data_IF_897179985313
#
_entry.id   IF_897179985313
#
_cell.length_a   1.000
_cell.length_b   1.000
_cell.length_c   1.000
_cell.angle_alpha   90.00
_cell.angle_beta   90.00
_cell.angle_gamma   90.00
#
_symmetry.space_group_name_H-M   'P 1'
#
loop_
_entity.id
_entity.type
_entity.pdbx_description
1 polymer ?
#
# COMPACT_ATOMS: atom_id res chain seq x y z
N UNK A 1 10.32 10.10 13.72
CA UNK A 1 10.27 9.41 14.89
C UNK A 1 10.69 7.85 14.89
N UNK A 2 11.66 7.61 15.97
CA UNK A 2 12.02 6.66 16.58
C UNK A 2 11.25 5.63 16.77
N UNK A 3 11.69 4.44 15.98
CA UNK A 3 10.72 3.33 15.14
C UNK A 3 10.92 2.23 16.76
N UNK A 4 9.77 1.59 16.14
CA UNK A 4 8.88 0.81 18.19
C UNK A 4 10.50 -0.45 17.95
N UNK A 5 11.09 -0.39 17.78
CA UNK A 5 12.67 -1.05 17.45
C UNK A 5 12.80 -2.05 18.84
N UNK A 6 11.94 -1.83 19.99
CA UNK A 6 11.91 -2.98 20.69
C UNK A 6 10.78 -3.50 20.78
N UNK A 7 10.99 -5.11 20.65
CA UNK A 7 9.30 -5.15 21.05
C UNK A 7 8.36 -4.82 22.03
N UNK A 8 8.91 -4.63 23.46
CA UNK A 8 8.14 -4.33 24.50
C UNK A 8 7.33 -3.01 24.41
N UNK A 9 8.22 -2.10 23.38
CA UNK A 9 7.11 -0.36 23.09
C UNK A 9 5.88 -0.92 22.23
N UNK A 10 5.92 -1.78 21.37
CA UNK A 10 4.82 -2.25 20.46
C UNK A 10 3.78 -2.79 21.40
N UNK A 11 4.58 -3.91 22.14
CA UNK A 11 3.69 -4.25 23.12
C UNK A 11 2.35 -3.49 24.24
N UNK A 12 3.32 -2.43 24.43
CA UNK A 12 2.49 -1.46 25.31
C UNK A 12 1.41 -0.76 24.73
N UNK A 13 1.80 -0.79 23.22
CA UNK A 13 0.86 0.48 22.78
C UNK A 13 0.05 -0.93 22.61
N UNK A 14 -0.23 -1.45 21.69
CA UNK A 14 -0.84 -2.86 21.08
C UNK A 14 -1.59 -3.50 21.64
N UNK A 15 -1.40 -4.08 23.02
CA UNK A 15 -1.66 -4.88 24.25
C UNK A 15 -2.20 -4.19 25.61
N UNK A 16 -2.76 -4.36 26.40
CA UNK A 16 -3.30 -3.77 27.37
C UNK A 16 -2.12 -4.89 28.78
N UNK A 17 -2.35 -4.54 29.85
CA UNK A 17 -1.51 -5.03 30.60
C UNK A 17 -1.76 -6.42 31.33
N UNK A 18 -3.22 -5.95 31.58
CA UNK A 18 -3.86 -7.40 31.88
C UNK A 18 -3.35 -8.62 30.83
N UNK A 19 -3.93 -8.07 29.37
CA UNK A 19 -3.32 -9.37 28.32
C UNK A 19 -2.28 -9.81 28.21
N UNK A 20 -1.33 -9.11 28.40
CA UNK A 20 0.31 -9.09 28.65
C UNK A 20 0.66 -10.19 29.24
N UNK A 21 0.22 -9.85 30.74
CA UNK A 21 0.40 -10.95 31.59
C UNK A 21 -0.35 -11.98 31.78
N UNK A 22 -1.58 -12.17 30.71
CA UNK A 22 -2.23 -13.37 30.69
C UNK A 22 -1.20 -14.57 29.90
N UNK A 23 -0.77 -13.90 28.57
CA UNK A 23 0.24 -14.10 27.70
C UNK A 23 1.36 -14.73 28.59
N UNK A 24 2.04 -14.01 28.95
CA UNK A 24 3.24 -14.45 30.15
C UNK A 24 2.96 -15.69 30.65
N UNK A 25 1.75 -15.53 31.73
CA UNK A 25 0.94 -16.57 32.42
C UNK A 25 1.16 -18.00 31.85
N UNK A 26 0.81 -17.89 30.60
CA UNK A 26 0.36 -19.33 29.30
C UNK A 26 1.85 -19.87 29.28
N UNK A 27 3.02 -18.98 29.08
CA UNK A 27 4.41 -19.47 28.82
C UNK A 27 4.94 -19.87 29.88
N UNK A 28 4.77 -19.09 31.19
CA UNK A 28 5.28 -20.00 32.64
C UNK A 28 4.57 -21.29 33.01
N UNK A 29 2.95 -20.98 32.76
CA UNK A 29 2.45 -22.36 33.08
C UNK A 29 2.81 -23.70 32.36
N UNK A 30 3.58 -23.43 31.60
CA UNK A 30 4.33 -24.29 30.75
C UNK A 30 5.96 -25.01 30.63
N UNK A 31 6.51 -23.90 31.43
CA UNK A 31 7.43 -24.00 32.57
C UNK A 31 8.53 -23.43 31.24
N UNK A 32 8.19 -22.35 30.17
CA UNK A 32 9.03 -21.41 29.45
C UNK A 32 9.22 -20.09 29.95
N UNK A 33 10.18 -19.32 29.84
CA UNK A 33 10.74 -17.84 30.04
C UNK A 33 9.81 -17.20 29.01
N UNK A 34 8.99 -16.26 29.10
CA UNK A 34 8.22 -15.58 28.48
C UNK A 34 8.77 -14.67 27.83
N UNK A 35 10.29 -13.70 28.36
CA UNK A 35 11.12 -13.10 27.86
C UNK A 35 12.23 -13.88 26.39
N UNK A 36 12.15 -14.75 26.78
CA UNK A 36 12.74 -15.48 25.32
C UNK A 36 11.56 -15.43 24.37
N UNK A 37 10.35 -15.16 23.92
CA UNK A 37 9.64 -14.94 23.10
C UNK A 37 9.04 -13.44 22.69
N UNK A 38 8.51 -13.75 21.31
CA UNK A 38 7.96 -12.56 20.59
C UNK A 38 6.15 -12.73 20.30
N UNK A 39 5.78 -11.58 20.31
CA UNK A 39 4.11 -12.20 20.67
C UNK A 39 4.21 -11.46 18.99
N UNK A 40 2.95 -12.21 18.23
CA UNK A 40 2.81 -11.67 17.13
C UNK A 40 1.00 -12.70 16.80
N UNK A 41 0.19 -11.29 16.26
CA UNK A 41 -1.23 -11.87 16.11
C UNK A 41 -1.24 -12.69 14.52
N UNK A 42 -2.03 -13.30 14.34
CA UNK A 42 -2.26 -14.64 13.10
C UNK A 42 -3.53 -14.31 12.91
N UNK A 43 -3.97 -14.72 11.71
CA UNK A 43 -5.31 -14.80 10.94
C UNK A 43 -6.07 -15.76 11.58
N UNK A 44 -7.17 -16.07 11.60
CA UNK A 44 -7.65 -16.97 12.25
C UNK A 44 -7.61 -18.44 11.11
N UNK A 45 -7.79 -18.17 10.16
CA UNK A 45 -8.20 -19.13 8.75
C UNK A 45 -6.08 -19.49 8.72
N UNK A 46 -5.51 -18.74 8.77
CA UNK A 46 -4.17 -19.11 8.61
C UNK A 46 -3.74 -20.00 9.76
N UNK A 47 -4.37 -19.75 10.68
CA UNK A 47 -3.87 -20.77 11.71
C UNK A 47 -4.41 -21.74 11.45
N UNK A 48 -5.74 -21.94 11.48
CA UNK A 48 -6.15 -23.24 11.45
C UNK A 48 -5.68 -23.99 9.79
N UNK A 49 -5.65 -23.73 8.83
CA UNK A 49 -5.43 -24.06 7.68
C UNK A 49 -3.80 -24.39 7.11
N UNK A 50 -3.14 -23.82 7.98
CA UNK A 50 -1.83 -23.38 6.90
C UNK A 50 -1.23 -23.90 7.95
N UNK A 51 -0.61 -23.17 9.26
CA UNK A 51 0.20 -23.15 10.29
C UNK A 51 0.13 -24.11 11.29
N UNK A 52 -1.04 -24.71 11.78
CA UNK A 52 -1.04 -26.00 12.54
C UNK A 52 -0.38 -27.30 12.00
N UNK A 53 -0.90 -27.82 10.71
CA UNK A 53 -0.09 -28.55 9.84
C UNK A 53 1.22 -28.23 9.30
N UNK A 54 1.53 -27.26 9.17
CA UNK A 54 3.14 -26.79 8.52
C UNK A 54 4.20 -26.51 9.52
N UNK A 55 3.76 -25.85 10.55
CA UNK A 55 4.72 -25.82 11.73
C UNK A 55 4.32 -26.66 13.09
N UNK A 56 3.27 -28.10 12.69
CA UNK A 56 3.54 -28.73 13.93
C UNK A 56 4.48 -29.25 14.63
N UNK A 57 6.20 -29.45 14.03
CA UNK A 57 6.58 -29.49 14.86
C UNK A 57 7.13 -28.78 15.54
N UNK A 58 7.18 -27.50 15.55
CA UNK A 58 7.80 -26.21 16.25
C UNK A 58 6.50 -25.91 17.47
N UNK A 59 5.36 -26.32 17.21
CA UNK A 59 4.11 -26.27 18.09
C UNK A 59 4.26 -27.44 19.57
N UNK A 60 4.71 -28.60 18.76
CA UNK A 60 4.75 -29.86 19.89
C UNK A 60 6.28 -29.59 20.24
N UNK A 61 7.42 -28.95 19.83
CA UNK A 61 8.94 -28.27 21.12
C UNK A 61 8.21 -26.89 21.61
N UNK A 62 7.52 -26.00 21.54
CA UNK A 62 7.17 -25.45 22.47
C UNK A 62 7.95 -24.19 21.79
N UNK A 63 8.24 -24.06 20.64
CA UNK A 63 9.08 -23.29 19.40
C UNK A 63 8.35 -22.41 19.40
N UNK A 64 6.65 -22.56 19.10
CA UNK A 64 5.44 -21.62 18.42
C UNK A 64 4.46 -22.21 20.01
N UNK A 65 4.16 -21.48 20.68
CA UNK A 65 3.29 -21.57 21.43
C UNK A 65 1.94 -20.69 21.25
N UNK A 66 0.63 -21.48 21.01
CA UNK A 66 -0.78 -20.93 20.79
C UNK A 66 -0.95 -19.83 21.94
N UNK A 67 -1.22 -18.57 21.80
CA UNK A 67 -2.06 -18.05 22.72
C UNK A 67 -3.37 -17.44 23.05
N UNK A 68 -4.35 -17.32 23.76
CA UNK A 68 -5.76 -16.70 23.85
C UNK A 68 -5.52 -15.52 22.69
N UNK A 69 -6.79 -15.03 22.53
CA UNK A 69 -7.43 -13.77 21.95
C UNK A 69 -7.05 -12.50 22.78
N UNK A 70 -6.28 -11.10 22.07
CA UNK A 70 -6.61 -10.51 23.08
C UNK A 70 -8.00 -9.75 23.40
N UNK A 71 -8.83 -9.87 22.76
CA UNK A 71 -10.36 -9.26 22.74
C UNK A 71 -10.84 -8.26 22.08
N UNK A 72 -9.89 -7.43 21.04
CA UNK A 72 -9.93 -6.70 20.20
C UNK A 72 -10.79 -6.93 19.12
N UNK A 73 -12.15 -6.69 18.81
CA UNK A 73 -12.78 -6.42 17.81
C UNK A 73 -12.31 -5.73 16.03
N UNK A 74 -11.75 -6.50 14.91
CA UNK A 74 -10.96 -6.32 13.91
C UNK A 74 -11.94 -6.43 12.97
N UNK A 75 -11.75 -5.24 11.72
CA UNK A 75 -12.45 -5.22 10.70
C UNK A 75 -11.53 -5.46 9.17
N UNK A 76 -11.53 -6.71 8.72
CA UNK A 76 -10.77 -6.76 7.31
C UNK A 76 -11.09 -5.73 6.62
N UNK A 77 -10.14 -5.49 5.81
CA UNK A 77 -10.35 -4.32 4.95
C UNK A 77 -10.39 -4.53 3.62
N UNK A 78 -10.35 -4.00 2.43
CA UNK A 78 -10.62 -4.80 1.08
C UNK A 78 -9.23 -5.79 1.05
N UNK A 79 -7.91 -5.84 1.33
CA UNK A 79 -6.83 -6.61 1.06
C UNK A 79 -7.40 -7.53 1.98
N UNK A 80 -8.43 -8.24 2.64
CA UNK A 80 -8.69 -9.28 3.33
C UNK A 80 -7.85 -9.52 5.10
N UNK A 81 -6.65 -9.40 4.39
CA UNK A 81 -6.00 -9.32 5.46
C UNK A 81 -5.26 -8.07 6.24
N UNK A 82 -5.56 -7.29 6.30
CA UNK A 82 -5.16 -5.69 6.78
C UNK A 82 -6.51 -5.61 7.36
N UNK A 83 -6.34 -5.55 8.57
CA UNK A 83 -7.05 -5.80 10.04
C UNK A 83 -7.01 -4.45 10.33
N UNK A 84 -8.19 -3.32 10.62
CA UNK A 84 -8.46 -2.28 11.20
C UNK A 84 -9.27 -2.33 13.08
N UNK A 85 -8.41 -2.39 14.01
CA UNK A 85 -8.88 -1.92 15.27
C UNK A 85 -10.06 -1.64 15.33
N UNK A 86 -11.58 -1.96 15.99
CA UNK A 86 -12.56 -1.47 15.77
C UNK A 86 -12.55 -1.01 17.58
N UNK A 87 -12.30 -1.55 18.97
CA UNK A 87 -12.17 -1.48 19.50
C UNK A 87 -11.38 -0.50 20.12
N UNK A 88 -10.45 -0.11 19.22
CA UNK A 88 -9.48 0.89 19.72
C UNK A 88 -8.50 1.46 18.37
N UNK A 89 -9.72 2.31 17.89
CA UNK A 89 -9.35 3.09 16.15
C UNK A 89 -7.72 3.82 16.24
N UNK A 90 -7.52 4.29 17.18
CA UNK A 90 -6.19 4.79 17.46
C UNK A 90 -4.78 3.98 17.80
N UNK A 91 -4.81 2.88 17.44
CA UNK A 91 -4.12 1.49 17.69
C UNK A 91 -3.58 0.84 16.06
N UNK A 92 -2.27 0.18 15.72
CA UNK A 92 -2.24 0.34 14.30
C UNK A 92 -3.05 -0.52 13.65
N UNK A 93 -3.03 -0.35 12.64
CA UNK A 93 -3.86 -1.40 11.95
C UNK A 93 -2.98 -2.68 11.64
N UNK A 94 -3.36 -3.50 11.78
CA UNK A 94 -2.28 -5.07 11.67
C UNK A 94 -2.53 -5.96 10.12
N UNK A 95 -1.70 -6.02 9.61
CA UNK A 95 -1.19 -6.94 7.71
C UNK A 95 -0.88 -8.13 8.30
N UNK A 96 -1.63 -9.15 8.01
CA UNK A 96 -1.00 -10.79 8.09
C UNK A 96 -0.72 -11.36 7.15
N UNK A 97 -0.20 -12.58 6.97
CA UNK A 97 0.00 -13.51 5.78
C UNK A 97 -1.38 -14.52 5.93
N UNK A 98 -2.09 -14.46 4.80
CA UNK A 98 -3.07 -15.18 4.13
C UNK A 98 -2.57 -15.83 3.15
N UNK A 99 -2.17 -17.35 3.40
CA UNK A 99 -2.28 -18.57 2.10
C UNK A 99 -3.35 -18.45 0.74
N UNK A 100 -3.92 -17.52 0.68
CA UNK A 100 -5.30 -17.39 -0.26
C UNK A 100 -4.60 -16.27 -1.44
N UNK A 101 -4.92 -17.42 -2.68
CA UNK A 101 -4.00 -16.70 -3.74
C UNK A 101 -6.10 -15.99 -4.60
N UNK A 102 -5.36 -14.58 -4.21
CA UNK A 102 -6.30 -13.30 -5.10
C UNK A 102 -5.56 -12.62 -5.56
N UNK A 103 -6.18 -12.35 -6.69
CA UNK A 103 -5.95 -12.00 -8.36
C UNK A 103 -4.60 -12.58 -8.75
N UNK A 104 -3.26 -12.67 -8.17
CA UNK A 104 -2.27 -12.81 -9.51
C UNK A 104 -1.49 -13.70 -7.97
N UNK A 105 -1.12 -13.27 -7.15
CA UNK A 105 -0.35 -13.27 -5.85
C UNK A 105 -1.16 -14.14 -4.65
N UNK A 106 -0.22 -14.91 -3.86
CA UNK A 106 -0.23 -15.45 -2.76
C UNK A 106 -0.33 -14.40 -1.88
N UNK A 107 -1.02 -14.03 -1.02
CA UNK A 107 -1.42 -12.91 0.05
C UNK A 107 -0.47 -13.53 1.39
N UNK A 108 1.08 -13.94 1.13
CA UNK A 108 1.96 -13.40 2.00
C UNK A 108 2.62 -12.65 2.19
N UNK A 109 3.74 -12.38 3.58
CA UNK A 109 4.30 -10.94 3.83
C UNK A 109 5.82 -12.00 3.60
N UNK A 110 6.45 -11.47 2.02
CA UNK A 110 8.16 -11.17 2.14
C UNK A 110 9.01 -11.07 3.02
N UNK A 111 9.99 -11.76 3.41
CA UNK A 111 10.61 -12.24 4.68
C UNK A 111 11.72 -10.79 5.18
N UNK A 112 12.39 -10.73 3.96
CA UNK A 112 13.27 -9.91 3.80
C UNK A 112 12.67 -8.28 3.87
N UNK A 113 11.61 -7.97 2.71
CA UNK A 113 11.28 -6.85 2.61
C UNK A 113 10.12 -6.76 3.89
N UNK A 114 9.51 -7.38 4.74
CA UNK A 114 9.26 -7.26 5.68
C UNK A 114 10.50 -6.95 7.02
N UNK A 115 11.01 -7.01 6.99
CA UNK A 115 12.46 -6.77 8.33
C UNK A 115 12.97 -5.26 7.98
N UNK A 116 12.81 -4.94 6.15
CA UNK A 116 13.38 -3.46 6.15
C UNK A 116 11.82 -2.36 6.38
N UNK A 117 10.85 -2.89 6.52
CA UNK A 117 9.63 -2.21 6.28
C UNK A 117 9.88 -1.15 7.56
N UNK A 118 10.13 -0.92 8.59
CA UNK A 118 10.36 0.22 9.37
C UNK A 118 11.18 0.88 8.35
N UNK A 119 12.50 0.57 8.41
CA UNK A 119 13.45 1.67 7.83
C UNK A 119 13.22 1.94 6.43
N UNK A 120 12.54 1.64 5.59
CA UNK A 120 11.94 2.23 4.31
C UNK A 120 10.63 2.93 4.36
N UNK A 121 9.81 2.86 5.60
CA UNK A 121 8.89 4.04 6.24
C UNK A 121 9.58 4.82 6.70
N UNK A 122 10.60 5.18 7.12
CA UNK A 122 10.95 6.09 8.39
C UNK A 122 11.62 7.02 7.18
N UNK A 123 12.53 6.48 5.62
CA UNK A 123 13.02 6.75 4.85
C UNK A 123 12.35 7.73 4.04
N UNK A 124 10.77 7.01 3.66
CA UNK A 124 10.03 8.09 3.02
C UNK A 124 9.18 8.96 3.27
N UNK A 125 8.86 8.71 4.47
CA UNK A 125 8.49 10.25 5.65
C UNK A 125 9.54 10.81 5.92
N UNK A 126 10.95 10.53 5.94
CA UNK A 126 12.21 11.28 6.07
C UNK A 126 11.69 12.54 4.83
N UNK A 127 12.17 11.51 3.82
CA UNK A 127 11.81 12.73 2.38
C UNK A 127 10.46 13.49 2.01
N UNK A 128 9.02 12.99 2.83
CA UNK A 128 8.11 13.93 2.97
C UNK A 128 8.46 14.76 3.74
N UNK A 129 9.17 14.31 4.60
CA UNK A 129 9.05 15.75 6.02
C UNK A 129 10.39 16.76 5.62
N UNK A 130 11.31 16.90 4.75
CA UNK A 130 11.93 16.94 4.35
C UNK A 130 11.65 18.16 3.50
N UNK A 131 10.58 17.76 3.05
CA UNK A 131 10.34 18.68 1.53
C UNK A 131 8.99 19.33 1.93
N UNK A 132 8.95 21.08 1.97
CA UNK A 132 8.14 22.11 2.74
C UNK A 132 6.68 21.66 1.43
N UNK A 133 7.21 21.59 0.51
CA UNK A 133 5.73 21.18 -0.64
C UNK A 133 5.00 19.77 -0.53
N UNK A 134 5.67 18.59 -0.22
CA UNK A 134 4.69 17.63 0.56
C UNK A 134 4.90 17.80 1.76
N UNK A 135 5.13 18.48 2.17
CA UNK A 135 4.76 18.13 3.81
C UNK A 135 3.48 19.46 4.56
N UNK A 136 4.21 20.85 4.07
CA UNK A 136 2.98 21.54 4.67
C UNK A 136 1.94 22.18 2.76
N UNK A 137 2.09 21.74 1.85
CA UNK A 137 1.39 22.34 1.18
C UNK A 137 0.61 21.15 0.25
N UNK A 138 0.91 20.01 -0.13
CA UNK A 138 0.25 18.81 -0.15
C UNK A 138 -0.73 17.69 1.05
N UNK A 139 0.42 18.22 1.88
CA UNK A 139 0.03 17.92 3.16
C UNK A 139 0.03 15.97 3.30
N UNK A 140 0.63 15.60 2.54
CA UNK A 140 0.51 14.43 2.23
C UNK A 140 0.50 13.35 3.18
N UNK A 141 -0.32 12.50 3.45
CA UNK A 141 -0.48 11.17 4.68
C UNK A 141 0.73 10.16 3.91
N UNK A 142 1.61 9.42 4.67
CA UNK A 142 2.38 8.70 4.60
C UNK A 142 1.94 6.79 5.54
N UNK A 143 0.70 6.55 5.59
CA UNK A 143 0.37 5.47 6.53
C UNK A 143 1.52 4.55 6.33
N UNK A 144 2.94 4.54 7.48
CA UNK A 144 3.79 4.07 7.56
C UNK A 144 3.90 2.50 8.63
N UNK A 145 4.57 1.76 7.95
CA UNK A 145 5.03 0.18 8.79
C UNK A 145 5.45 0.15 9.58
N UNK A 146 5.29 0.14 10.82
CA UNK A 146 6.51 0.86 12.06
C UNK A 146 7.14 -0.24 12.55
N UNK A 147 6.50 -1.22 12.60
CA UNK A 147 7.01 -2.71 13.13
C UNK A 147 6.66 -3.93 12.35
N UNK A 148 7.33 -4.94 12.35
CA UNK A 148 7.11 -5.84 11.63
C UNK A 148 7.74 -6.98 12.25
N UNK A 149 7.34 -8.47 12.00
CA UNK A 149 8.11 -10.09 12.38
C UNK A 149 7.31 -10.72 11.43
N UNK A 150 8.43 -11.68 11.46
CA UNK A 150 8.64 -12.63 10.35
C UNK A 150 8.89 -13.91 11.18
N UNK A 151 8.60 -14.91 10.89
CA UNK A 151 8.86 -16.12 11.45
C UNK A 151 9.36 -17.43 10.58
N UNK A 152 10.64 -17.43 10.25
CA UNK A 152 11.05 -18.58 9.73
C UNK A 152 10.65 -20.03 9.35
N UNK A 153 10.71 -20.31 8.38
CA UNK A 153 9.99 -21.85 8.56
C UNK A 153 11.35 -22.65 8.31
N UNK A 154 11.73 -23.72 9.46
CA UNK A 154 12.95 -24.74 9.51
C UNK A 154 13.17 -25.50 8.86
N UNK A 155 12.31 -25.81 7.91
CA UNK A 155 12.47 -26.61 6.72
C UNK A 155 12.56 -25.58 4.85
N UNK A 156 11.53 -25.04 4.93
CA UNK A 156 11.09 -24.30 3.36
C UNK A 156 12.54 -23.47 3.27
N UNK A 157 12.74 -22.81 4.52
CA UNK A 157 13.07 -21.41 4.44
C UNK A 157 14.93 -22.00 3.63
N UNK A 158 15.11 -22.91 3.55
CA UNK A 158 16.41 -23.67 3.22
C UNK A 158 16.53 -24.37 2.22
N UNK A 159 15.06 -24.17 1.31
CA UNK A 159 15.03 -25.17 0.54
C UNK A 159 15.12 -23.87 -0.93
N UNK A 160 16.20 -24.34 -1.87
CA UNK A 160 15.83 -22.73 -3.14
C UNK A 160 14.71 -23.17 -3.75
N UNK A 161 14.58 -23.91 -4.25
CA UNK A 161 12.51 -23.67 -5.17
C UNK A 161 12.04 -24.30 -4.95
N UNK A 162 11.81 -24.10 -3.49
CA UNK A 162 10.09 -23.86 -2.85
C UNK A 162 9.43 -22.63 -3.12
N UNK A 163 8.06 -22.82 -3.73
CA UNK A 163 7.50 -21.71 -3.69
C UNK A 163 7.08 -20.71 -2.83
N UNK A 164 7.31 -19.54 -3.12
CA UNK A 164 7.38 -18.26 -2.71
C UNK A 164 6.58 -18.04 -1.59
N UNK A 165 5.23 -18.92 -1.41
CA UNK A 165 4.11 -18.65 -0.57
C UNK A 165 4.45 -19.52 0.48
N UNK A 166 5.41 -20.77 0.40
CA UNK A 166 5.92 -21.10 1.84
C UNK A 166 6.52 -20.37 2.64
N UNK A 167 7.17 -19.09 2.01
CA UNK A 167 8.53 -18.75 2.37
C UNK A 167 8.07 -17.13 3.26
N UNK A 168 6.59 -17.41 3.24
CA UNK A 168 5.93 -16.22 3.52
C UNK A 168 4.82 -16.18 4.38
N UNK A 169 4.79 -17.40 5.16
CA UNK A 169 3.48 -18.20 5.76
C UNK A 169 3.17 -17.56 7.14
N UNK A 170 4.23 -16.59 7.89
CA UNK A 170 3.71 -16.27 9.14
C UNK A 170 4.62 -14.81 9.78
N UNK A 171 3.62 -13.87 10.12
CA UNK A 171 4.73 -12.75 10.30
C UNK A 171 3.03 -11.75 10.20
N UNK A 172 3.31 -10.59 10.98
CA UNK A 172 2.63 -9.55 10.94
C UNK A 172 3.13 -8.28 10.48
N UNK A 173 2.77 -7.07 10.29
CA UNK A 173 2.87 -5.70 10.04
C UNK A 173 2.09 -4.48 10.30
N UNK A 174 2.40 -4.07 11.29
CA UNK A 174 1.79 -3.43 12.04
C UNK A 174 1.90 -1.27 11.49
N UNK A 175 1.40 -1.27 11.03
CA UNK A 175 0.76 0.28 9.92
C UNK A 175 -0.07 1.28 10.86
N UNK A 176 1.00 2.17 11.05
CA UNK A 176 0.07 3.59 11.45
C UNK A 176 -1.66 4.19 11.17
N UNK A 177 -2.77 3.96 12.15
CA UNK A 177 -3.88 4.49 11.72
C UNK A 177 -3.78 5.52 10.97
N UNK A 178 -4.86 5.81 10.02
CA UNK A 178 -5.70 7.12 9.76
C UNK A 178 -6.25 7.81 10.42
N UNK A 179 -5.46 8.74 11.12
CA UNK A 179 -6.10 10.18 12.12
C UNK A 179 -6.21 11.24 11.39
N UNK A 180 -7.85 11.60 11.63
CA UNK A 180 -8.26 13.06 10.82
C UNK A 180 -8.87 13.55 11.46
N UNK A 181 -8.45 14.84 11.69
CA UNK A 181 -9.76 15.68 12.23
C UNK A 181 -11.26 15.67 12.23
N UNK A 182 -11.64 16.16 13.30
CA UNK A 182 -13.30 15.77 13.20
C UNK A 182 -14.07 16.30 12.23
N UNK A 183 -13.46 17.05 11.25
CA UNK A 183 -14.49 17.77 9.77
C UNK A 183 -13.87 17.17 8.65
N UNK A 184 -12.84 16.23 8.93
CA UNK A 184 -12.19 14.88 7.65
C UNK A 184 -12.64 14.18 7.53
N UNK A 185 -12.96 13.37 6.64
CA UNK A 185 -13.18 11.80 5.84
C UNK A 185 -12.39 11.56 4.94
N UNK A 186 -12.26 10.29 5.05
CA UNK A 186 -11.29 9.45 4.29
C UNK A 186 -12.01 8.90 3.46
N UNK A 187 -12.02 8.30 2.18
CA UNK A 187 -12.40 6.81 1.52
C UNK A 187 -11.34 6.67 0.86
N UNK A 188 -11.49 5.44 0.38
CA UNK A 188 -10.50 4.72 -0.49
C UNK A 188 -10.70 4.83 -2.01
N UNK A 189 -9.67 5.42 -2.98
CA UNK A 189 -10.06 5.79 -4.27
C UNK A 189 -11.11 4.67 -5.06
N UNK A 190 -10.95 3.52 -4.55
CA UNK A 190 -11.54 2.60 -5.55
C UNK A 190 -13.24 2.62 -4.69
N UNK A 191 -13.63 3.70 -4.10
CA UNK A 191 -15.21 4.12 -3.68
C UNK A 191 -15.13 5.04 -4.91
N UNK A 192 -14.64 5.87 -4.98
CA UNK A 192 -15.39 6.43 -6.77
C UNK A 192 -15.33 5.66 -7.88
N UNK A 193 -15.19 4.49 -8.14
CA UNK A 193 -15.33 3.41 -8.46
C UNK A 193 -17.13 2.61 -8.59
N UNK A 194 -17.44 2.83 -7.32
CA UNK A 194 -18.34 2.18 -7.01
C UNK A 194 -19.27 3.18 -7.67
N UNK A 195 -20.60 1.68 -8.17
CA UNK A 195 -21.98 2.12 -8.50
C UNK A 195 -22.96 1.40 -7.55
N UNK A 196 -23.89 1.88 -7.06
CA UNK A 196 -24.85 1.35 -5.97
C UNK A 196 -25.61 -0.02 -6.74
N UNK A 197 -26.85 -0.10 -6.49
CA UNK A 197 -27.56 -1.18 -7.01
C UNK A 197 -28.83 -0.27 -8.10
N UNK A 198 -29.24 0.73 -7.56
CA UNK A 198 -29.86 1.83 -8.51
C UNK A 198 -28.99 2.18 -9.57
N UNK A 199 -27.54 2.56 -9.76
CA UNK A 199 -27.09 2.66 -11.08
C UNK A 199 -26.56 4.38 -10.61
N UNK A 200 -26.60 4.45 -9.81
CA UNK A 200 -25.88 5.91 -9.17
C UNK A 200 -24.30 5.66 -9.11
N UNK A 201 -23.89 6.26 -9.88
CA UNK A 201 -22.25 6.37 -9.21
C UNK A 201 -21.91 7.38 -7.85
N UNK A 202 -21.18 6.75 -7.06
CA UNK A 202 -20.90 7.42 -5.53
C UNK A 202 -20.03 8.33 -5.67
N UNK A 203 -19.07 8.43 -6.82
CA UNK A 203 -18.20 10.05 -7.11
C UNK A 203 -19.52 10.92 -7.43
N UNK A 204 -20.84 10.80 -8.20
CA UNK A 204 -21.98 12.14 -8.58
C UNK A 204 -22.52 12.38 -7.44
N UNK A 205 -22.85 11.73 -6.43
CA UNK A 205 -23.62 11.92 -4.71
C UNK A 205 -21.97 12.70 -4.14
N UNK A 206 -20.88 12.90 -4.31
CA UNK A 206 -19.98 13.22 -3.99
C UNK A 206 -20.10 14.58 -4.20
N UNK A 207 -19.87 14.84 -5.72
CA UNK A 207 -20.34 15.93 -6.55
C UNK A 207 -21.10 16.86 -6.24
N UNK A 208 -22.71 16.03 -6.36
CA UNK A 208 -23.87 16.74 -5.72
C UNK A 208 -23.53 17.34 -4.16
N UNK A 209 -23.09 16.39 -3.15
CA UNK A 209 -22.96 17.33 -2.25
C UNK A 209 -22.33 18.23 -1.70
N UNK A 210 -21.26 18.19 -2.57
CA UNK A 210 -19.97 19.57 -2.58
C UNK A 210 -20.66 20.72 -2.92
N UNK A 211 -21.65 20.51 -3.87
CA UNK A 211 -22.22 22.11 -3.93
C UNK A 211 -21.01 22.48 -5.30
N UNK A 212 -20.22 22.04 -5.57
CA UNK A 212 -19.21 22.27 -6.48
C UNK A 212 -19.38 21.65 -8.56
N UNK A 213 -19.41 22.47 -9.59
CA UNK A 213 -19.82 21.90 -10.74
C UNK A 213 -18.69 20.67 -10.96
N UNK A 214 -19.29 19.61 -11.80
CA UNK A 214 -18.41 18.73 -11.62
C UNK A 214 -16.74 18.96 -11.84
N UNK A 215 -16.70 19.67 -13.15
CA UNK A 215 -15.13 19.92 -13.66
C UNK A 215 -14.52 20.73 -12.55
N UNK A 216 -15.15 21.13 -11.37
CA UNK A 216 -14.33 21.84 -10.23
C UNK A 216 -14.13 21.14 -9.43
N UNK A 217 -15.20 20.07 -9.49
CA UNK A 217 -14.54 18.99 -8.29
C UNK A 217 -13.77 18.29 -8.84
N UNK A 218 -13.92 17.90 -10.01
CA UNK A 218 -12.33 17.14 -10.66
C UNK A 218 -11.42 17.51 -10.74
N UNK A 219 -10.93 18.74 -10.47
CA UNK A 219 -9.83 19.81 -10.55
C UNK A 219 -9.28 19.96 -9.04
N UNK A 220 -10.47 19.62 -8.34
CA UNK A 220 -10.24 19.26 -6.89
C UNK A 220 -9.03 17.83 -6.27
N UNK A 221 -10.18 16.75 -6.89
CA UNK A 221 -9.53 15.35 -6.93
C UNK A 221 -8.28 15.76 -7.52
N UNK A 222 -7.82 15.86 -8.82
CA UNK A 222 -6.48 16.18 -9.25
C UNK A 222 -5.62 16.41 -8.90
N UNK A 223 -5.99 17.91 -8.15
CA UNK A 223 -4.97 18.42 -7.16
C UNK A 223 -4.87 18.26 -5.89
N UNK A 224 -5.43 17.39 -5.31
CA UNK A 224 -5.16 16.78 -4.10
C UNK A 224 -4.24 14.86 -4.65
N UNK A 225 -4.31 14.63 -5.52
CA UNK A 225 -3.97 13.18 -5.96
C UNK A 225 -2.35 13.41 -6.73
N UNK A 226 -2.44 14.19 -8.23
CA UNK A 226 -1.16 14.41 -8.65
C UNK A 226 0.07 15.07 -8.35
N UNK A 227 -0.45 15.93 -7.76
CA UNK A 227 0.88 16.83 -6.95
C UNK A 227 1.83 16.20 -6.10
N UNK A 228 1.63 15.57 -4.78
CA UNK A 228 2.79 14.58 -4.35
C UNK A 228 3.33 13.36 -5.03
N UNK A 229 2.07 12.72 -6.06
CA UNK A 229 2.98 11.50 -6.95
C UNK A 229 3.57 12.21 -7.62
N UNK A 230 3.43 13.07 -8.50
CA UNK A 230 4.92 13.45 -9.42
C UNK A 230 5.34 14.01 -8.90
N UNK A 231 5.41 14.91 -7.40
CA UNK A 231 6.75 15.39 -6.94
C UNK A 231 7.86 14.20 -6.34
N UNK A 232 7.25 13.04 -5.90
CA UNK A 232 8.05 12.06 -5.65
C UNK A 232 8.91 10.91 -6.80
N UNK A 233 7.66 11.12 -7.78
CA UNK A 233 8.38 10.45 -9.23
C UNK A 233 9.35 11.47 -9.89
N UNK A 234 9.55 12.36 -9.65
CA UNK A 234 10.04 13.70 -10.48
C UNK A 234 11.69 14.07 -9.30
N UNK A 235 11.35 14.11 -8.37
CA UNK A 235 12.27 14.90 -7.25
C UNK A 235 12.88 13.29 -6.87
N UNK A 236 12.15 12.51 -6.70
CA UNK A 236 13.05 11.54 -5.66
C UNK A 236 13.29 10.14 -6.48
N UNK A 237 12.65 10.08 -7.53
CA UNK A 237 12.55 8.86 -8.48
C UNK A 237 11.94 7.78 -7.68
N UNK A 238 10.70 7.78 -7.18
CA UNK A 238 9.96 7.00 -5.98
C UNK A 238 8.64 7.24 -6.34
N UNK A 239 8.37 5.99 -6.51
CA UNK A 239 7.16 5.71 -6.77
C UNK A 239 6.24 4.66 -6.03
N UNK A 240 4.85 5.11 -5.62
CA UNK A 240 4.17 4.44 -4.77
C UNK A 240 3.05 3.37 -5.89
N UNK A 241 2.68 2.41 -5.34
CA UNK A 241 1.25 1.69 -6.03
C UNK A 241 0.32 2.63 -6.34
N UNK A 242 -0.42 3.73 -6.85
CA UNK A 242 -1.47 4.45 -6.26
C UNK A 242 -2.79 3.76 -6.75
N UNK A 243 -3.05 2.14 -6.72
CA UNK A 243 -4.70 1.65 -7.46
C UNK A 243 -5.73 2.40 -5.65
N UNK A 244 -6.42 2.07 -6.51
CA UNK A 244 -7.83 2.44 -5.58
C UNK A 244 -8.17 1.96 -4.28
N UNK A 245 -7.14 0.72 -3.88
CA UNK A 245 -7.09 0.31 -2.77
C UNK A 245 -5.91 0.67 -1.64
N UNK A 246 -4.87 1.44 -2.16
CA UNK A 246 -3.76 1.74 -1.54
C UNK A 246 -3.69 3.22 -1.38
N UNK A 247 -4.16 4.02 -2.63
CA UNK A 247 -4.75 5.34 -2.53
C UNK A 247 -5.80 5.93 -1.67
N UNK A 248 -5.58 6.81 -0.90
CA UNK A 248 -6.97 7.14 0.25
C UNK A 248 -7.50 8.49 0.08
N UNK A 249 -8.10 8.85 -0.43
CA UNK A 249 -8.77 10.74 -0.56
C UNK A 249 -9.23 11.18 0.56
N UNK A 250 -8.41 12.48 0.75
CA UNK A 250 -9.14 12.91 2.67
C UNK A 250 -10.50 13.98 1.91
N UNK A 251 -11.58 14.04 2.61
CA UNK A 251 -12.31 15.05 1.61
C UNK A 251 -12.33 15.66 3.53
N UNK A 252 -12.90 17.22 2.93
CA UNK A 252 -13.82 17.87 4.04
C UNK A 252 -14.91 17.89 4.50
N UNK A 253 -15.38 19.08 5.38
CA UNK A 253 -16.94 18.89 5.66
C UNK A 253 -17.85 18.48 4.51
N UNK A 254 -17.19 18.94 3.49
CA UNK A 254 -18.12 19.17 2.28
C UNK A 254 -18.19 18.37 1.26
N UNK A 255 -17.33 17.28 1.54
CA UNK A 255 -16.70 16.02 0.33
C UNK A 255 -16.28 16.37 -0.77
N UNK A 256 -15.34 17.86 -0.37
CA UNK A 256 -14.24 18.06 -1.72
C UNK A 256 -12.97 17.52 -0.91
N UNK A 257 -12.58 17.10 -2.41
CA UNK A 257 -11.04 15.94 -1.92
C UNK A 257 -9.97 17.23 -1.82
N UNK A 258 -9.26 17.22 -0.87
CA UNK A 258 -8.15 18.10 -0.35
C UNK A 258 -6.63 17.41 0.19
N UNK A 259 -6.68 15.97 -0.11
CA UNK A 259 -5.11 15.75 -0.11
C UNK A 259 -4.89 14.10 -0.11
N UNK A 260 -4.17 13.54 -0.69
CA UNK A 260 -3.57 12.02 -0.65
C UNK A 260 -3.10 11.63 1.09
N UNK A 261 -3.64 10.27 0.82
CA UNK A 261 -2.92 9.25 1.97
C UNK A 261 -2.38 8.08 1.20
N UNK A 262 -1.32 7.59 1.24
CA UNK A 262 -1.21 6.46 0.66
C UNK A 262 -0.08 4.91 2.00
N UNK A 263 -0.59 4.11 1.21
CA UNK A 263 -0.15 2.94 2.67
C UNK A 263 0.34 1.63 1.61
N UNK A 264 0.68 0.90 1.95
CA UNK A 264 1.38 -0.27 1.96
C UNK A 264 2.80 -0.11 1.10
N UNK A 265 3.93 0.50 1.75
CA UNK A 265 5.13 0.91 1.37
C UNK A 265 5.95 -0.04 0.91
N UNK A 266 6.13 -1.62 2.27
CA UNK A 266 7.07 -2.84 1.77
C UNK A 266 7.03 -3.47 0.56
N UNK A 267 5.55 -3.31 0.08
CA UNK A 267 5.35 -4.30 -1.38
C UNK A 267 5.30 -3.40 -2.23
N UNK A 268 5.01 -1.69 -2.49
CA UNK A 268 4.62 -1.60 -3.91
C UNK A 268 5.49 0.28 -3.89
N UNK A 269 6.38 0.68 -3.11
CA UNK A 269 7.38 1.49 -3.47
C UNK A 269 8.78 0.79 -4.35
N UNK A 270 9.07 1.64 -5.14
CA UNK A 270 9.46 1.17 -5.95
C UNK A 270 10.65 2.33 -6.30
N UNK A 271 11.85 2.31 -7.20
CA UNK A 271 12.73 3.29 -6.93
C UNK A 271 13.66 3.67 -8.48
N UNK A 272 13.85 4.59 -9.16
CA UNK A 272 14.72 4.43 -10.44
C UNK A 272 15.78 3.86 -9.79
N UNK A 273 16.15 3.07 -11.19
CA UNK A 273 17.65 2.38 -11.14
C UNK A 273 18.47 2.94 -11.63
N UNK A 274 17.85 4.09 -12.46
CA UNK A 274 18.95 5.57 -12.73
C UNK A 274 19.45 5.79 -11.24
N UNK A 275 20.66 5.98 -10.40
CA UNK A 275 20.70 6.54 -9.31
C UNK A 275 20.64 8.30 -9.33
N UNK A 276 19.92 8.50 -8.61
CA UNK A 276 19.45 9.81 -7.95
C UNK A 276 20.22 10.27 -7.40
N UNK A 277 20.37 11.90 -6.67
CA UNK A 277 21.47 12.36 -5.47
C UNK A 277 20.33 12.41 -4.13
N UNK A 278 19.10 11.90 -4.49
CA UNK A 278 18.22 12.05 -3.27
C UNK A 278 17.98 10.12 -2.76
N UNK A 279 18.86 9.56 -3.33
CA UNK A 279 18.94 8.20 -3.06
C UNK A 279 20.14 8.08 -2.12
N UNK A 280 20.94 8.65 -2.18
CA UNK A 280 22.17 8.47 -0.97
C UNK A 280 21.92 8.74 0.74
N UNK A 281 20.51 8.98 0.60
CA UNK A 281 19.84 8.97 2.08
C UNK A 281 19.22 7.62 2.12
N UNK A 282 19.03 6.63 1.77
CA UNK A 282 18.51 5.17 1.52
C UNK A 282 19.44 4.72 2.78
N UNK A 283 18.73 3.61 3.97
CA UNK A 283 19.29 2.68 4.48
C UNK A 283 20.34 1.97 3.69
N UNK A 284 21.32 1.21 3.95
CA UNK A 284 21.92 0.33 2.83
C UNK A 284 20.61 -0.97 3.06
N UNK A 285 19.94 -1.35 4.05
CA UNK A 285 19.13 -2.74 4.65
C UNK A 285 18.17 -2.50 3.40
N UNK A 286 17.59 -1.17 3.58
CA UNK A 286 16.50 -0.70 2.68
C UNK A 286 16.82 -0.98 0.83
N UNK A 287 18.12 -0.11 0.58
CA UNK A 287 18.41 -0.61 -0.89
C UNK A 287 18.88 -2.10 -1.08
N UNK A 288 18.78 -3.05 -0.20
CA UNK A 288 19.40 -4.28 -0.80
C UNK A 288 17.97 -5.32 -0.92
N UNK A 289 16.91 -4.28 -0.57
CA UNK A 289 15.71 -5.28 -1.03
C UNK A 289 14.43 -4.33 -1.71
N UNK A 290 14.58 -2.92 -1.64
CA UNK A 290 14.38 -2.59 -2.30
C UNK A 290 13.90 -2.59 -3.79
N UNK A 291 12.83 -2.80 -4.68
CA UNK A 291 12.74 -3.12 -6.11
C UNK A 291 13.17 -2.07 -6.99
N UNK A 292 14.24 -1.98 -7.99
CA UNK A 292 14.36 -0.64 -8.74
C UNK A 292 14.23 -1.21 -10.24
N UNK A 293 13.55 0.11 -10.77
CA UNK A 293 12.83 0.14 -11.91
C UNK A 293 13.34 0.87 -12.67
N UNK A 294 13.80 0.67 -13.88
CA UNK A 294 14.39 1.82 -15.51
C UNK A 294 12.94 2.93 -15.17
N UNK A 295 13.61 4.03 -15.78
CA UNK A 295 12.98 5.28 -15.65
C UNK A 295 11.47 5.04 -16.35
N UNK A 296 11.57 4.96 -17.83
CA UNK A 296 10.17 4.33 -18.64
C UNK A 296 9.23 3.25 -18.02
N UNK A 297 9.16 2.51 -17.24
CA UNK A 297 8.45 1.24 -16.52
C UNK A 297 8.27 1.94 -15.51
N UNK A 298 9.04 3.00 -14.37
CA UNK A 298 8.95 3.74 -13.30
C UNK A 298 7.33 4.05 -13.54
N UNK A 299 7.30 5.04 -14.86
CA UNK A 299 6.10 5.66 -14.83
C UNK A 299 5.36 4.87 -14.83
N UNK A 300 4.84 3.48 -15.45
CA UNK A 300 4.02 2.60 -15.42
C UNK A 300 2.84 2.47 -14.11
N UNK A 301 3.81 2.76 -12.47
CA UNK A 301 3.04 2.88 -11.71
C UNK A 301 1.94 4.04 -11.73
N UNK A 302 2.24 4.85 -12.18
CA UNK A 302 1.29 6.04 -12.48
C UNK A 302 0.08 5.76 -13.63
N UNK A 303 0.56 5.24 -14.92
CA UNK A 303 -0.07 5.36 -15.62
C UNK A 303 -0.97 4.35 -16.01
N UNK A 304 0.13 2.69 -15.28
CA UNK A 304 -1.33 1.76 -15.01
C UNK A 304 -1.88 1.36 -13.95
N UNK A 305 -1.36 1.95 -13.06
CA UNK A 305 -1.98 2.19 -11.46
C UNK A 305 -3.16 2.58 -10.96
N UNK A 306 -2.92 3.62 -11.82
CA UNK A 306 -3.97 5.30 -11.58
C UNK A 306 -4.60 5.40 -12.62
N UNK A 307 -3.87 5.87 -13.78
CA UNK A 307 -4.93 6.09 -14.78
C UNK A 307 -5.79 5.23 -15.38
N UNK A 308 -4.86 3.87 -16.01
CA UNK A 308 -5.66 2.70 -16.77
C UNK A 308 -6.26 1.82 -15.19
N UNK A 309 -5.86 2.11 -14.35
CA UNK A 309 -6.40 1.28 -13.15
C UNK A 309 -7.49 1.62 -12.79
N UNK A 310 -8.12 3.35 -12.76
CA UNK A 310 -8.90 3.66 -12.00
C UNK A 310 -9.75 5.07 -12.80
N UNK A 311 -8.69 5.57 -13.37
CA UNK A 311 -9.38 6.63 -14.34
C UNK A 311 -10.29 6.28 -15.69
N UNK A 312 -9.78 5.46 -16.54
CA UNK A 312 -9.73 4.51 -17.34
C UNK A 312 -11.43 4.46 -16.79
N UNK A 313 -11.66 4.35 -15.70
CA UNK A 313 -13.27 3.56 -14.88
C UNK A 313 -14.29 4.89 -14.80
N UNK A 314 -13.04 5.66 -13.92
CA UNK A 314 -13.84 6.81 -13.22
C UNK A 314 -14.10 7.72 -14.39
N UNK A 315 -13.36 8.25 -15.91
CA UNK A 315 -14.35 9.05 -16.89
C UNK A 315 -14.90 8.92 -17.29
N UNK A 316 -15.88 7.31 -17.62
CA UNK A 316 -17.35 6.78 -18.14
C UNK A 316 -18.30 7.52 -17.12
N UNK A 317 -17.83 7.36 -15.88
CA UNK A 317 -19.09 7.87 -14.99
C UNK A 317 -18.71 9.62 -14.91
N UNK A 318 -17.83 9.82 -15.12
CA UNK A 318 -18.33 11.47 -15.24
C UNK A 318 -18.55 12.04 -16.32
N UNK A 319 -18.74 11.18 -17.84
CA UNK A 319 -19.42 11.37 -18.77
C UNK A 319 -20.88 11.28 -18.60
N UNK A 320 -21.03 9.84 -18.36
CA UNK A 320 -22.80 9.65 -18.34
C UNK A 320 -23.72 10.45 -17.04
N UNK A 321 -22.64 10.66 -15.89
CA UNK A 321 -23.71 11.02 -14.72
C UNK A 321 -23.35 12.59 -14.21
N UNK A 322 -22.35 13.17 -15.21
CA UNK A 322 -21.77 14.32 -14.20
C UNK A 322 -21.84 15.32 -15.42
N UNK A 323 -21.58 14.88 -16.99
CA UNK A 323 -21.94 15.62 -18.15
C UNK A 323 -20.29 16.21 -18.48
N UNK A 324 -19.42 15.58 -17.99
CA UNK A 324 -17.81 15.76 -18.18
C UNK A 324 -17.52 14.71 -19.31
N UNK A 325 -17.43 15.23 -20.41
CA UNK A 325 -17.04 14.60 -21.76
C UNK A 325 -15.42 13.75 -21.61
N UNK A 326 -15.19 12.76 -21.83
CA UNK A 326 -13.64 12.11 -21.55
C UNK A 326 -12.91 12.41 -21.97
N UNK A 327 -13.01 13.29 -23.47
CA UNK A 327 -11.76 14.17 -23.76
C UNK A 327 -11.16 15.66 -22.23
N UNK A 328 -12.47 15.80 -21.64
CA UNK A 328 -12.27 17.35 -20.89
C UNK A 328 -11.52 16.28 -19.27
N UNK A 329 -12.36 15.41 -18.93
CA UNK A 329 -11.16 14.59 -17.89
C UNK A 329 -9.89 14.57 -18.08
N UNK A 330 -9.16 13.98 -19.61
CA UNK A 330 -8.53 13.91 -19.97
C UNK A 330 -7.08 14.64 -20.00
N UNK A 331 -7.67 16.24 -20.54
CA UNK A 331 -7.47 16.97 -20.74
C UNK A 331 -7.01 17.88 -19.43
N UNK A 332 -8.18 17.52 -18.62
CA UNK A 332 -7.82 18.31 -16.69
C UNK A 332 -6.84 17.52 -16.28
N UNK A 333 -6.69 15.98 -16.50
CA UNK A 333 -5.13 15.50 -15.74
C UNK A 333 -3.89 15.98 -16.50
N UNK A 334 -3.87 16.19 -17.40
CA UNK A 334 -2.79 16.96 -18.43
C UNK A 334 -2.46 18.12 -17.94
N UNK A 335 -3.95 18.74 -17.80
CA UNK A 335 -3.40 20.17 -17.20
C UNK A 335 -2.79 20.37 -15.93
N UNK A 336 -3.08 19.34 -15.04
CA UNK A 336 -2.43 19.22 -13.86
C UNK A 336 -0.81 18.73 -13.60
N UNK A 337 -1.01 17.90 -14.66
CA UNK A 337 0.65 17.22 -14.80
C UNK A 337 1.66 18.83 -15.42
N UNK A 338 0.71 19.42 -16.44
CA UNK A 338 1.91 20.67 -16.71
C UNK A 338 1.94 21.78 -16.04
N UNK A 339 0.89 21.52 -15.16
CA UNK A 339 0.73 22.84 -13.92
C UNK A 339 2.10 22.28 -12.72
N UNK A 340 2.15 21.44 -12.53
CA UNK A 340 2.99 20.71 -11.72
C UNK A 340 4.51 21.13 -12.13
N UNK A 341 4.73 20.84 -13.40
CA UNK A 341 5.69 20.42 -13.86
C UNK A 341 6.62 22.18 -14.48
N UNK A 342 5.56 23.13 -14.39
CA UNK A 342 6.02 24.82 -14.68
C UNK A 342 6.05 25.41 -13.40
N UNK A 343 5.37 24.40 -12.52
CA UNK A 343 5.82 24.73 -11.23
C UNK A 343 7.28 24.57 -10.78
N UNK A 344 7.97 23.67 -10.83
CA UNK A 344 9.32 23.38 -10.48
C UNK A 344 9.94 23.27 -11.88
N UNK A 345 10.65 24.13 -12.58
CA UNK A 345 11.11 24.28 -13.73
C UNK A 345 12.98 23.48 -13.48
N UNK A 346 13.04 23.60 -12.44
CA UNK A 346 14.71 23.45 -12.17
C UNK A 346 14.53 21.76 -12.13
N UNK A 347 12.94 20.91 -12.02
CA UNK A 347 13.11 19.63 -12.55
C UNK A 347 12.86 19.32 -13.82
N UNK A 348 13.46 20.02 -14.73
CA UNK A 348 12.83 19.49 -16.19
C UNK A 348 14.07 18.64 -16.41
N UNK A 349 15.33 18.05 -16.01
CA UNK A 349 16.21 16.91 -17.11
C UNK A 349 15.17 15.45 -15.93
N UNK A 350 14.13 15.46 -15.06
CA UNK A 350 13.54 14.90 -14.52
C UNK A 350 12.15 14.57 -14.93
N UNK A 351 11.19 15.70 -15.62
CA UNK A 351 10.71 15.73 -16.27
C UNK A 351 10.77 14.94 -17.57
N UNK A 352 12.22 15.37 -18.50
CA UNK A 352 12.19 14.23 -19.34
C UNK A 352 12.65 12.98 -18.97
N UNK A 353 13.38 12.52 -18.01
CA UNK A 353 13.75 11.34 -17.83
C UNK A 353 12.43 10.39 -17.51
N UNK A 354 10.93 11.03 -16.85
CA UNK A 354 10.34 10.32 -16.25
C UNK A 354 9.15 10.76 -16.86
N UNK A 355 8.70 10.74 -18.74
CA UNK A 355 7.81 11.07 -19.23
C UNK A 355 6.51 10.74 -19.48
N UNK A 356 5.54 11.39 -18.42
CA UNK A 356 4.73 10.81 -18.15
C UNK A 356 3.43 11.18 -19.77
N UNK A 357 3.59 12.08 -20.44
CA UNK A 357 3.37 12.19 -21.83
C UNK A 357 4.02 11.90 -22.87
N UNK A 358 4.40 10.57 -22.96
CA UNK A 358 4.73 10.09 -23.83
C UNK A 358 3.41 9.54 -25.00
N UNK A 359 3.62 9.42 -26.15
CA UNK A 359 2.66 9.08 -27.46
C UNK A 359 1.68 7.77 -27.13
N UNK A 360 2.71 6.69 -26.05
CA UNK A 360 2.14 5.16 -26.38
C UNK A 360 2.88 4.65 -24.58
N UNK A 361 1.50 4.07 -23.94
CA UNK A 361 2.00 3.42 -23.01
C UNK A 361 1.82 1.64 -23.09
N UNK A 362 3.01 0.87 -22.34
CA UNK A 362 2.71 0.00 -22.24
C UNK A 362 1.72 -0.84 -21.52
N UNK A 363 1.10 -1.61 -22.41
CA UNK A 363 0.05 -2.42 -21.38
C UNK A 363 0.27 -3.79 -21.04
N UNK A 364 0.34 -3.37 -19.30
CA UNK A 364 -0.10 -4.35 -18.40
C UNK A 364 -0.99 -5.06 -18.20
N UNK A 365 -1.53 -6.10 -18.39
CA UNK A 365 -2.18 -7.26 -18.96
C UNK A 365 -2.27 -8.26 -17.72
N UNK A 366 -2.95 -7.87 -16.32
CA UNK A 366 -3.13 -8.61 -15.51
C UNK A 366 -3.82 -10.08 -15.30
N UNK A 367 -4.94 -10.04 -16.12
CA UNK A 367 -5.60 -11.32 -16.31
C UNK A 367 -4.80 -12.13 -17.62
N UNK A 368 -3.66 -11.66 -18.58
CA UNK A 368 -3.22 -12.40 -19.22
C UNK A 368 -1.98 -13.37 -18.34
N UNK A 369 -1.48 -12.88 -17.22
CA UNK A 369 -0.81 -13.49 -16.40
C UNK A 369 -1.52 -14.68 -15.94
N UNK A 370 -2.93 -14.62 -15.66
CA UNK A 370 -3.59 -15.85 -15.01
C UNK A 370 -4.17 -16.83 -15.97
N UNK A 371 -4.69 -16.39 -17.60
CA UNK A 371 -5.13 -17.01 -18.35
C UNK A 371 -4.36 -17.69 -19.16
N UNK A 372 -2.76 -17.14 -19.55
CA UNK A 372 -2.05 -17.64 -20.58
C UNK A 372 -0.44 -18.06 -20.37
N UNK A 373 0.15 -17.25 -18.64
CA UNK A 373 1.03 -17.23 -18.39
C UNK A 373 1.45 -17.91 -17.35
N UNK A 374 1.26 -17.92 -16.26
CA UNK A 374 1.15 -18.46 -14.57
C UNK A 374 0.09 -19.21 -14.22
N UNK A 375 -1.08 -18.82 -14.85
CA UNK A 375 -2.23 -20.09 -14.74
C UNK A 375 -2.22 -20.59 -12.68
N UNK A 376 -2.04 -21.35 -12.63
CA UNK A 376 -2.62 -22.02 -10.76
C UNK A 376 -1.05 -22.51 -10.10
N UNK A 377 -0.02 -22.10 -11.09
CA UNK A 377 1.20 -23.09 -10.69
C UNK A 377 2.32 -22.44 -9.48
N UNK A 378 2.33 -23.17 -8.82
CA UNK A 378 3.73 -23.06 -7.69
C UNK A 378 4.49 -22.24 -8.55
N UNK A 379 5.49 -21.23 -7.61
CA UNK A 379 6.91 -20.90 -8.43
C UNK A 379 7.25 -20.19 -7.58
N UNK A 380 8.93 -20.44 -7.39
CA UNK A 380 9.71 -20.18 -5.93
C UNK A 380 10.07 -18.71 -5.90
N UNK A 381 9.33 -17.65 -6.78
CA UNK A 381 9.33 -16.00 -7.21
C UNK A 381 7.71 -15.42 -7.46
N UNK A 382 7.41 -14.29 -7.08
CA UNK A 382 6.53 -13.54 -7.29
C UNK A 382 6.58 -13.51 -8.77
N UNK A 383 5.26 -13.98 -9.60
CA UNK A 383 5.28 -13.15 -10.52
C UNK A 383 4.86 -11.59 -10.75
N UNK A 384 5.50 -11.36 -12.08
CA UNK A 384 5.52 -10.03 -12.78
C UNK A 384 4.66 -9.61 -13.34
N UNK A 385 3.73 -8.70 -13.33
CA UNK A 385 2.27 -8.05 -14.08
C UNK A 385 3.11 -7.95 -15.91
N UNK A 386 2.07 -9.29 -16.80
CA UNK A 386 2.62 -9.02 -17.85
C UNK A 386 2.55 -8.05 -18.97
N UNK A 387 3.65 -7.64 -19.51
CA UNK A 387 3.54 -6.75 -20.84
C UNK A 387 3.05 -7.03 -22.04
N UNK A 388 1.87 -6.71 -22.60
CA UNK A 388 1.80 -7.03 -24.12
C UNK A 388 1.33 -6.11 -24.67
N UNK A 389 1.74 -5.55 -25.54
CA UNK A 389 1.77 -4.22 -26.44
C UNK A 389 2.06 -3.18 -25.90
N UNK A 390 1.18 -2.06 -26.53
CA UNK A 390 1.03 -0.63 -26.11
C UNK A 390 -0.17 0.03 -26.18
N UNK A 391 -1.08 0.76 -25.30
CA UNK A 391 -1.95 1.63 -25.96
C UNK A 391 -1.83 3.08 -25.67
N UNK A 392 -2.84 4.54 -26.38
CA UNK A 392 -2.28 5.21 -27.07
C UNK A 392 -2.69 5.98 -25.59
N UNK A 393 -1.67 6.82 -25.44
CA UNK A 393 -1.45 7.69 -24.26
C UNK A 393 -2.54 8.51 -24.01
N UNK A 394 -3.65 8.96 -23.22
CA UNK A 394 -4.52 10.12 -23.90
C UNK A 394 -4.25 11.75 -23.11
N UNK A 395 -3.18 11.01 -22.61
CA UNK A 395 -2.37 12.76 -22.35
C UNK A 395 -1.51 13.00 -23.42
N UNK A 396 -1.40 12.29 -24.60
CA UNK A 396 -0.49 12.97 -25.51
C UNK A 396 -1.20 14.05 -26.59
#
# INVERSE_FOLDING_TARGET
MTGLATPGRLYARELGPEVRERFRAVLRDRGLDPDGYLVLPVHPWQWDEILLPLYAPAIASGALVPLPTDGDLRLPQQSVRTFLNLSHPDRHTVKLPLSVLNTLVWRGLPTERTLAAPALTAWVQGLRDGDTFLRDECRMILLGEVASVTVRHPLYDRLPEVPYQYKELLGAIWREPLRLPPDERARTLAALLHTDPAGRAFVAELVERSGLAPRAWLRRLFGALLPPLLHFLYRYGTVFSPHGENAIVVYDDQDVPVRLAIKDFVDDVNVSAVPLPEHATMPDDVRGVLLTEEPDFLTQFIHSGLFIGVFRYLAPLYEEQLGVPERDFWALLRAEILRHQARFPELKERFELFDLLTPRIDRLCLNRNRLHLDGYRDRPERPHAAVHGTVPNPLA
#
